data_IF_519225841960
#
_entry.id   IF_519225841960
#
_cell.length_a   1.000
_cell.length_b   1.000
_cell.length_c   1.000
_cell.angle_alpha   90.00
_cell.angle_beta   90.00
_cell.angle_gamma   90.00
#
_symmetry.space_group_name_H-M   'P 1'
#
loop_
_entity.id
_entity.type
_entity.pdbx_description
1 polymer ?
#
# COMPACT_ATOMS: atom_id res chain seq x y z
N UNK A 1 35.81 39.06 60.44
CA UNK A 1 34.04 38.79 60.50
C UNK A 1 33.60 39.85 59.42
N UNK A 2 33.41 39.77 58.26
CA UNK A 2 32.83 41.18 57.36
C UNK A 2 31.68 39.95 56.56
N UNK A 3 30.16 40.25 56.81
CA UNK A 3 29.29 39.63 56.02
C UNK A 3 29.33 39.58 54.47
N UNK A 4 28.88 38.62 53.65
CA UNK A 4 28.76 38.64 52.42
C UNK A 4 27.02 39.29 51.83
N UNK A 5 27.33 39.84 51.22
CA UNK A 5 26.17 40.45 50.66
C UNK A 5 25.51 39.59 49.62
N UNK A 6 23.81 38.93 49.95
CA UNK A 6 23.68 38.13 48.65
C UNK A 6 22.83 38.84 48.06
N UNK A 7 23.24 38.55 46.76
CA UNK A 7 22.18 39.14 45.38
C UNK A 7 21.74 37.72 45.09
N UNK A 8 20.32 37.69 45.22
CA UNK A 8 19.55 36.62 44.32
C UNK A 8 19.68 37.14 42.65
N UNK A 9 20.09 35.74 42.03
CA UNK A 9 19.62 35.13 40.37
C UNK A 9 18.15 35.16 40.23
N UNK A 10 17.42 35.07 39.93
CA UNK A 10 15.81 34.42 39.41
C UNK A 10 16.76 33.78 38.37
N UNK A 11 16.67 32.32 38.04
CA UNK A 11 16.51 31.71 37.11
C UNK A 11 15.02 31.41 36.78
N UNK A 12 14.45 31.74 35.61
CA UNK A 12 13.35 31.42 35.11
C UNK A 12 13.58 30.11 33.70
N UNK A 13 13.14 29.10 34.37
CA UNK A 13 12.77 27.99 33.92
C UNK A 13 11.79 28.00 32.53
N UNK A 14 12.24 27.79 31.56
CA UNK A 14 10.84 27.57 30.39
C UNK A 14 10.91 26.25 30.04
N UNK A 15 9.66 25.78 30.57
CA UNK A 15 9.49 24.10 30.04
C UNK A 15 9.00 24.30 28.96
N UNK A 16 9.62 23.90 27.82
CA UNK A 16 8.74 23.40 26.40
C UNK A 16 8.48 22.52 26.87
N UNK A 17 7.33 21.94 26.39
CA UNK A 17 6.20 20.76 26.53
C UNK A 17 6.17 20.48 24.98
N UNK A 18 7.65 19.56 24.59
CA UNK A 18 7.08 19.09 23.63
C UNK A 18 6.18 17.78 23.35
N UNK A 19 5.10 18.04 22.73
CA UNK A 19 4.22 16.99 22.14
C UNK A 19 5.08 15.60 21.62
N UNK A 20 5.40 14.88 22.10
CA UNK A 20 5.83 13.61 21.57
C UNK A 20 4.82 12.52 21.47
N UNK A 21 4.48 12.23 20.24
CA UNK A 21 3.68 11.19 19.75
C UNK A 21 4.48 10.25 19.89
N UNK A 22 3.93 9.20 21.03
CA UNK A 22 4.30 7.96 21.89
C UNK A 22 3.27 6.69 20.71
N UNK A 23 4.53 6.21 19.77
CA UNK A 23 3.73 4.74 19.17
C UNK A 23 3.89 3.47 20.24
N UNK A 24 2.66 3.07 20.34
CA UNK A 24 3.05 2.10 21.12
C UNK A 24 3.58 0.84 20.69
N UNK A 25 4.76 0.48 21.70
CA UNK A 25 4.89 -1.01 20.93
C UNK A 25 4.47 -2.26 20.54
N UNK A 26 3.25 -2.32 20.83
CA UNK A 26 2.56 -3.12 20.70
C UNK A 26 1.80 -2.93 19.12
N UNK A 27 1.97 -1.79 18.52
CA UNK A 27 1.86 -1.29 17.31
C UNK A 27 2.43 -1.51 16.16
N UNK A 28 4.00 -1.25 15.72
CA UNK A 28 4.80 -1.73 15.72
C UNK A 28 4.77 -2.66 15.74
N UNK A 29 4.95 -3.95 16.56
CA UNK A 29 5.53 -5.20 16.61
C UNK A 29 4.13 -6.11 15.63
N UNK A 30 2.49 -5.23 15.52
CA UNK A 30 1.70 -5.83 15.12
C UNK A 30 1.93 -5.83 13.13
N UNK A 31 2.54 -4.57 12.79
CA UNK A 31 2.76 -4.05 11.44
C UNK A 31 3.72 -5.11 10.96
N UNK A 32 5.10 -5.02 11.78
CA UNK A 32 6.28 -5.87 11.35
C UNK A 32 5.85 -7.34 11.35
N UNK A 33 5.04 -7.73 11.85
CA UNK A 33 4.55 -9.35 11.65
C UNK A 33 4.07 -9.80 10.36
N UNK A 34 2.84 -8.75 9.92
CA UNK A 34 2.16 -9.07 9.19
C UNK A 34 2.80 -8.54 7.37
N UNK A 35 3.79 -7.72 7.36
CA UNK A 35 4.66 -7.02 6.15
C UNK A 35 5.62 -8.45 6.23
N UNK A 36 6.06 -9.12 7.01
CA UNK A 36 6.95 -10.13 6.83
C UNK A 36 6.38 -11.40 6.45
N UNK A 37 4.98 -11.55 6.36
CA UNK A 37 4.01 -12.70 5.62
C UNK A 37 3.88 -12.24 4.32
N UNK A 38 3.59 -10.88 3.81
CA UNK A 38 2.87 -10.06 2.87
C UNK A 38 4.18 -10.80 1.86
N UNK A 39 5.44 -10.58 1.95
CA UNK A 39 6.31 -10.38 1.54
C UNK A 39 6.66 -12.27 1.20
N UNK A 40 6.02 -13.48 1.90
CA UNK A 40 6.24 -14.77 1.19
C UNK A 40 5.44 -15.06 0.06
N UNK A 41 4.08 -14.04 0.08
CA UNK A 41 2.99 -14.04 -1.01
C UNK A 41 3.28 -13.30 -2.36
N UNK A 42 2.86 -14.51 -3.38
CA UNK A 42 3.36 -14.07 -4.58
C UNK A 42 2.42 -13.54 -5.74
N UNK A 43 2.86 -12.38 -6.14
CA UNK A 43 1.04 -11.09 -6.78
C UNK A 43 1.20 -11.73 -8.32
N UNK A 44 -0.02 -12.26 -9.02
CA UNK A 44 0.05 -12.28 -10.56
C UNK A 44 -1.09 -11.83 -10.95
N UNK A 45 -0.50 -10.55 -12.25
CA UNK A 45 -0.93 -10.23 -12.96
C UNK A 45 -1.71 -11.00 -14.31
N UNK A 46 -3.11 -10.96 -14.36
CA UNK A 46 -3.39 -11.26 -15.78
C UNK A 46 -4.81 -10.47 -16.09
N UNK A 47 -5.09 -10.73 -17.48
CA UNK A 47 -5.99 -9.89 -18.28
C UNK A 47 -7.67 -10.92 -17.86
N UNK A 48 -7.98 -10.09 -17.41
CA UNK A 48 -9.23 -10.15 -17.32
C UNK A 48 -10.47 -10.41 -18.50
N UNK A 49 -11.69 -10.83 -19.09
CA UNK A 49 -12.26 -10.94 -19.55
C UNK A 49 -13.12 -9.53 -20.33
N UNK A 50 -12.46 -9.09 -21.43
CA UNK A 50 -13.36 -7.95 -21.70
C UNK A 50 -14.58 -7.51 -22.21
N UNK A 51 -15.38 -6.96 -21.52
CA UNK A 51 -16.98 -7.01 -21.27
C UNK A 51 -17.69 -5.98 -22.32
N UNK A 52 -16.97 -5.33 -23.03
CA UNK A 52 -17.52 -4.05 -23.44
C UNK A 52 -15.95 -3.05 -23.97
N UNK A 53 -16.45 -2.36 -25.56
CA UNK A 53 -15.36 -1.09 -25.78
C UNK A 53 -14.90 -0.25 -24.39
N UNK A 54 -13.86 -0.20 -24.64
CA UNK A 54 -12.94 0.93 -23.36
C UNK A 54 -12.94 0.42 -22.57
N UNK A 55 -13.20 -1.10 -21.91
CA UNK A 55 -12.60 -1.86 -20.58
C UNK A 55 -11.42 -2.25 -20.96
N UNK A 56 -10.61 -2.25 -20.11
CA UNK A 56 -9.33 -2.83 -19.86
C UNK A 56 -9.29 -4.00 -18.38
N UNK A 57 -9.89 -5.13 -18.36
CA UNK A 57 -10.25 -5.70 -17.16
C UNK A 57 -8.60 -6.39 -16.96
N UNK A 58 -8.46 -6.14 -15.58
CA UNK A 58 -7.08 -6.40 -14.92
C UNK A 58 -7.58 -7.40 -13.79
N UNK A 59 -7.13 -8.90 -13.82
CA UNK A 59 -7.11 -9.68 -12.84
C UNK A 59 -5.90 -10.08 -11.42
N UNK A 60 -6.01 -9.41 -10.53
CA UNK A 60 -4.77 -9.57 -9.38
C UNK A 60 -5.25 -10.23 -8.70
N UNK A 61 -3.85 -11.37 -8.57
CA UNK A 61 -3.95 -12.73 -7.80
C UNK A 61 -3.08 -13.13 -7.07
N UNK A 62 -3.10 -12.91 -5.23
CA UNK A 62 -2.52 -13.08 -4.67
C UNK A 62 -2.36 -14.47 -4.28
N UNK A 63 -0.87 -15.14 -4.31
CA UNK A 63 -1.38 -16.57 -4.04
C UNK A 63 0.08 -17.00 -2.93
N UNK A 64 -0.15 -17.82 -1.82
CA UNK A 64 0.17 -18.40 -0.59
C UNK A 64 0.95 -19.56 -1.15
N UNK A 65 2.08 -19.69 -1.76
CA UNK A 65 2.96 -20.56 -1.11
C UNK A 65 3.55 -21.84 -0.42
N UNK A 66 2.79 -21.63 0.91
CA UNK A 66 3.54 -21.80 2.10
C UNK A 66 2.19 -22.97 2.98
N UNK A 67 2.42 -23.51 3.58
CA UNK A 67 1.90 -24.98 4.19
C UNK A 67 0.88 -23.97 5.38
N UNK A 68 1.05 -22.78 5.62
CA UNK A 68 0.55 -21.80 6.39
C UNK A 68 -0.15 -20.86 5.90
N UNK A 69 -2.09 -20.40 6.57
CA UNK A 69 -1.92 -18.80 6.19
C UNK A 69 -1.55 -18.09 6.76
N UNK A 70 -1.54 -17.16 5.36
CA UNK A 70 -0.39 -15.36 5.80
C UNK A 70 -1.62 -14.66 5.25
N UNK A 71 -0.78 -13.46 6.00
CA UNK A 71 -1.86 -12.41 5.79
C UNK A 71 -1.19 -10.96 5.00
N UNK A 72 -1.95 -10.02 4.27
CA UNK A 72 -1.46 -8.61 3.58
C UNK A 72 -2.43 -7.69 4.30
N UNK A 73 -1.68 -6.36 4.49
CA UNK A 73 -2.43 -5.05 4.38
C UNK A 73 -3.52 -5.11 2.59
N UNK A 74 -4.75 -5.06 2.37
CA UNK A 74 -5.07 -4.38 1.42
C UNK A 74 -5.34 -3.02 0.69
N UNK A 75 -4.72 -2.46 1.53
CA UNK A 75 -4.71 -0.98 1.22
C UNK A 75 -3.28 -1.09 -0.19
N UNK A 76 -3.38 0.10 -0.40
CA UNK A 76 -2.40 -0.08 -1.87
C UNK A 76 -2.51 -1.29 -2.55
N UNK A 77 -3.18 -1.82 -2.46
CA UNK A 77 -3.85 -2.97 -3.71
C UNK A 77 -5.50 -3.01 -4.21
N UNK A 78 -5.51 -3.42 -5.24
CA UNK A 78 -6.98 -3.59 -5.78
C UNK A 78 -8.11 -4.45 -4.96
N UNK A 79 -7.36 -4.79 -4.11
CA UNK A 79 -8.52 -5.51 -3.31
C UNK A 79 -9.80 -4.67 -1.63
N UNK A 80 -8.97 -3.28 -1.91
CA UNK A 80 -10.07 -1.95 -1.29
C UNK A 80 -10.32 -1.22 -2.17
N UNK A 81 -11.52 -0.40 -2.24
CA UNK A 81 -12.12 0.52 -2.57
C UNK A 81 -11.49 1.55 -3.32
N UNK A 82 -10.84 1.26 -4.05
CA UNK A 82 -10.80 1.76 -5.93
C UNK A 82 -9.66 3.02 -5.48
N UNK A 83 -8.60 3.39 -4.28
CA UNK A 83 -8.24 4.20 -3.65
C UNK A 83 -6.82 4.00 -4.07
N UNK A 84 -6.23 4.98 -4.73
CA UNK A 84 -4.73 4.43 -4.62
C UNK A 84 -3.77 4.93 -6.14
N UNK A 85 -2.82 5.23 -6.35
CA UNK A 85 -2.42 4.44 -7.63
C UNK A 85 -1.05 3.90 -7.36
N UNK A 86 -1.37 2.30 -7.36
CA UNK A 86 -0.95 0.94 -6.81
C UNK A 86 -0.27 0.18 -8.45
N UNK A 87 -0.50 0.86 -9.60
CA UNK A 87 -0.09 -0.05 -11.01
C UNK A 87 0.59 1.13 -11.70
N UNK A 88 1.70 0.50 -12.03
CA UNK A 88 2.54 1.84 -13.26
C UNK A 88 1.65 1.21 -14.93
N UNK A 89 1.56 1.96 -15.56
CA UNK A 89 0.90 1.55 -16.62
C UNK A 89 1.25 2.63 -17.21
N UNK A 90 2.17 1.73 -18.57
CA UNK A 90 2.82 2.94 -19.89
C UNK A 90 2.24 2.06 -21.01
N UNK A 91 2.15 2.93 -22.15
CA UNK A 91 1.58 2.75 -23.44
C UNK A 91 2.95 1.67 -24.21
N UNK A 92 2.58 2.32 -25.65
CA UNK A 92 3.70 1.56 -26.92
C UNK A 92 4.53 2.42 -26.86
N UNK A 93 4.46 3.76 -26.02
CA UNK A 93 5.43 4.91 -26.74
C UNK A 93 6.33 5.07 -25.51
N UNK A 94 5.80 4.40 -24.48
CA UNK A 94 6.69 4.24 -22.63
C UNK A 94 6.35 5.64 -21.99
N UNK A 95 4.59 6.24 -22.41
CA UNK A 95 4.00 7.53 -22.20
C UNK A 95 3.28 6.53 -20.58
N UNK A 96 3.27 7.19 -19.50
CA UNK A 96 2.33 6.58 -18.17
C UNK A 96 1.01 7.27 -18.27
N UNK A 97 0.45 6.31 -18.58
CA UNK A 97 -1.08 6.09 -18.12
C UNK A 97 -1.56 7.65 -16.83
N UNK A 98 -2.37 8.09 -16.69
CA UNK A 98 -2.98 9.35 -16.40
C UNK A 98 -3.92 8.88 -15.19
N UNK A 99 -3.18 9.14 -13.91
CA UNK A 99 -3.91 8.50 -12.69
C UNK A 99 -5.19 9.22 -12.63
N UNK A 100 -6.56 9.40 -12.40
CA UNK A 100 -7.67 9.68 -12.31
C UNK A 100 -8.46 9.34 -10.77
N UNK A 101 -8.12 8.38 -10.20
CA UNK A 101 -8.57 7.97 -8.88
C UNK A 101 -8.68 8.78 -8.21
N UNK A 102 -9.24 8.37 -6.87
CA UNK A 102 -9.07 9.33 -5.46
C UNK A 102 -7.88 8.78 -4.83
N UNK A 103 -7.53 9.83 -4.17
CA UNK A 103 -5.80 9.34 -2.77
C UNK A 103 -6.18 9.42 -1.35
N UNK A 104 -6.20 9.07 -0.42
CA UNK A 104 -6.92 8.35 0.73
C UNK A 104 -5.32 8.78 1.69
N UNK A 105 -5.58 9.55 2.69
CA UNK A 105 -4.18 9.40 3.56
C UNK A 105 -4.56 8.39 4.87
N UNK A 106 -4.14 8.18 5.43
CA UNK A 106 -4.19 6.57 6.16
C UNK A 106 -3.53 6.92 7.49
N UNK A 107 -4.15 6.23 8.86
CA UNK A 107 -3.91 6.00 9.66
C UNK A 107 -3.11 4.83 10.37
N UNK A 108 -2.08 5.18 11.09
CA UNK A 108 -1.43 3.69 11.14
C UNK A 108 -1.49 3.27 13.06
N UNK A 109 -1.18 2.10 13.42
CA UNK A 109 -1.19 1.06 11.98
C UNK A 109 -2.18 0.58 11.38
N UNK A 110 -2.49 -0.02 10.05
CA UNK A 110 -3.93 -0.60 9.58
C UNK A 110 -4.55 -1.28 10.47
N UNK A 111 -6.05 -1.18 10.71
CA UNK A 111 -6.80 -1.63 11.54
C UNK A 111 -6.94 -3.13 11.31
N UNK A 112 -7.39 -4.04 11.87
CA UNK A 112 -7.74 -5.46 11.45
C UNK A 112 -8.17 -5.72 10.36
N UNK A 113 -9.54 -5.15 10.33
CA UNK A 113 -10.10 -5.04 9.00
C UNK A 113 -9.52 -4.73 7.63
N UNK A 114 -8.18 -3.59 7.57
CA UNK A 114 -7.40 -3.92 6.14
C UNK A 114 -6.85 -5.15 6.16
N UNK A 115 -6.75 -5.89 6.67
CA UNK A 115 -5.74 -7.11 6.75
C UNK A 115 -6.86 -8.01 5.99
N UNK A 116 -6.38 -8.91 5.17
CA UNK A 116 -6.31 -10.41 4.35
C UNK A 116 -6.26 -11.69 4.52
N UNK A 117 -6.87 -12.64 4.62
CA UNK A 117 -5.40 -13.52 4.76
C UNK A 117 -5.93 -14.56 3.53
N UNK A 118 -4.44 -15.40 3.20
CA UNK A 118 -4.42 -16.02 2.26
C UNK A 118 -4.39 -17.35 2.32
N UNK A 119 -5.27 -18.51 2.64
CA UNK A 119 -4.88 -19.71 2.83
C UNK A 119 -3.75 -20.68 2.29
N UNK A 120 -3.39 -21.46 3.39
CA UNK A 120 -2.03 -22.33 3.06
C UNK A 120 -2.25 -22.84 1.24
N UNK A 121 -1.48 -22.73 0.53
CA UNK A 121 -1.58 -23.59 -0.73
C UNK A 121 -2.65 -22.72 -1.63
N UNK A 122 -3.37 -21.30 -1.13
CA UNK A 122 -4.26 -21.00 -1.63
C UNK A 122 -4.18 -19.62 -2.05
N UNK A 123 -5.15 -18.67 -2.97
CA UNK A 123 -5.21 -17.59 -3.50
C UNK A 123 -6.31 -16.81 -3.26
N UNK A 124 -6.45 -15.56 -3.23
CA UNK A 124 -7.38 -14.46 -3.33
C UNK A 124 -7.38 -14.03 -4.49
N UNK A 125 -8.42 -13.57 -4.60
CA UNK A 125 -8.43 -12.93 -6.22
C UNK A 125 -9.53 -11.29 -6.46
N UNK A 126 -8.69 -10.51 -6.98
CA UNK A 126 -10.27 -9.12 -7.34
C UNK A 126 -9.58 -8.83 -9.08
N UNK A 127 -10.97 -8.70 -9.62
CA UNK A 127 -10.67 -8.09 -10.97
C UNK A 127 -11.27 -6.44 -10.72
N UNK A 128 -10.46 -5.82 -11.67
CA UNK A 128 -10.50 -4.33 -11.59
C UNK A 128 -10.86 -4.18 -13.17
N UNK A 129 -11.74 -2.63 -13.77
CA UNK A 129 -11.37 -1.81 -14.80
C UNK A 129 -10.11 -1.35 -14.78
N UNK A 130 -9.15 -0.86 -15.74
CA UNK A 130 -7.98 0.01 -15.56
C UNK A 130 -8.62 1.38 -15.93
N UNK A 131 -10.09 1.49 -16.96
CA UNK A 131 -10.46 2.19 -17.63
C UNK A 131 -11.09 3.52 -16.29
N UNK A 132 -11.21 2.86 -15.04
CA UNK A 132 -12.11 3.28 -14.27
C UNK A 132 -11.20 4.34 -13.39
N UNK A 133 -9.89 4.21 -13.63
CA UNK A 133 -9.34 5.35 -12.73
C UNK A 133 -7.95 5.65 -13.73
N UNK A 134 -7.44 5.19 -14.54
CA UNK A 134 -6.35 5.36 -15.61
C UNK A 134 -7.12 6.10 -17.15
N UNK A 135 -6.63 7.33 -17.82
CA UNK A 135 -7.06 7.61 -18.87
C UNK A 135 -5.89 6.55 -19.89
N UNK A 136 -6.96 6.22 -20.36
CA UNK A 136 -6.04 5.11 -21.68
C UNK A 136 -6.71 5.36 -23.06
N UNK A 137 -5.79 6.36 -23.45
CA UNK A 137 -5.79 6.68 -24.94
C UNK A 137 -4.98 6.29 -26.14
N UNK A 138 -4.08 5.55 -25.79
CA UNK A 138 -3.67 3.94 -26.54
C UNK A 138 -4.23 2.96 -26.56
N UNK A 139 -3.59 2.15 -27.29
CA UNK A 139 -3.84 0.68 -28.15
C UNK A 139 -3.44 -0.85 -27.28
N UNK A 140 -2.38 -0.30 -26.68
CA UNK A 140 -1.55 -1.46 -26.13
C UNK A 140 -0.80 -0.71 -24.80
N UNK A 141 -0.95 -1.65 -23.40
CA UNK A 141 -0.13 -1.51 -22.27
C UNK A 141 0.42 -2.14 -21.85
N UNK A 142 1.78 -1.69 -21.14
CA UNK A 142 2.13 -2.73 -20.28
C UNK A 142 2.16 -2.09 -18.70
N UNK A 143 1.20 -2.97 -17.65
CA UNK A 143 1.19 -3.03 -16.45
C UNK A 143 1.77 -3.77 -15.69
N UNK A 144 2.32 -3.38 -14.61
CA UNK A 144 2.92 -4.10 -13.63
C UNK A 144 2.33 -3.22 -12.13
N UNK A 145 2.42 -4.21 -11.06
CA UNK A 145 2.18 -3.78 -9.65
C UNK A 145 3.22 -2.85 -9.00
N UNK A 146 3.26 -1.98 -8.22
CA UNK A 146 4.02 -1.26 -8.01
C UNK A 146 5.24 -1.74 -6.67
N UNK A 147 4.09 -3.00 -5.71
CA UNK A 147 4.56 -3.61 -4.58
C UNK A 147 4.65 -2.82 -3.26
N UNK A 148 5.28 -3.31 -2.71
CA UNK A 148 5.58 -2.07 -0.92
C UNK A 148 4.76 -1.92 -0.18
N UNK A 149 5.32 -0.93 0.42
CA UNK A 149 4.44 0.28 1.19
C UNK A 149 3.19 -0.52 2.49
N UNK A 150 2.69 0.13 2.84
CA UNK A 150 1.75 -0.87 4.28
C UNK A 150 1.31 -2.29 3.70
N UNK A 151 1.30 -2.72 1.91
CA UNK A 151 0.54 -3.64 1.72
C UNK A 151 1.37 -4.83 2.12
N UNK A 152 2.80 -4.71 2.04
CA UNK A 152 3.92 -5.39 2.08
C UNK A 152 3.79 -6.41 1.15
N UNK A 153 3.15 -6.66 0.21
CA UNK A 153 3.43 -7.30 -1.04
C UNK A 153 4.64 -7.45 -1.69
N UNK A 154 5.22 -7.96 -2.52
CA UNK A 154 6.07 -7.34 -3.70
C UNK A 154 5.62 -7.37 -5.12
N UNK A 155 6.73 -7.25 -5.73
CA UNK A 155 5.64 -6.48 -6.80
C UNK A 155 5.87 -8.39 -8.01
N UNK A 156 4.77 -8.47 -9.17
CA UNK A 156 4.35 -9.50 -9.24
C UNK A 156 5.50 -9.30 -10.78
N UNK A 157 4.39 -10.49 -11.81
CA UNK A 157 4.67 -10.11 -13.52
C UNK A 157 4.24 -9.04 -13.87
N UNK A 158 5.03 -8.45 -15.35
CA UNK A 158 4.58 -7.34 -15.96
C UNK A 158 3.71 -8.22 -16.98
N UNK A 159 2.48 -7.44 -17.61
CA UNK A 159 1.61 -7.84 -18.38
C UNK A 159 1.36 -6.92 -19.68
N UNK A 160 1.00 -7.05 -21.05
CA UNK A 160 0.67 -6.49 -21.92
C UNK A 160 -0.99 -6.54 -21.87
N UNK A 161 -1.29 -5.46 -21.90
CA UNK A 161 -3.15 -5.72 -22.52
C UNK A 161 -3.60 -4.38 -23.85
N UNK A 162 -4.22 -5.10 -24.39
CA UNK A 162 -4.55 -3.84 -25.32
C UNK A 162 -6.32 -4.15 -25.47
N UNK A 163 -6.71 -2.98 -25.84
CA UNK A 163 -7.96 -2.32 -26.18
C UNK A 163 -8.37 -2.94 -27.72
#
# INVERSE_FOLDING_TARGET
>A
MIRQVYISFIAAIIVLTGCHTQKNATDAKSEQSYISEAQKLEVHLSSGNNSGKGSILLSFTVTNPTNKPLRFCKWETPFEPAIGKYFGITDEKGEEALFRGAMARRVMPPPASALTTVPAHGSVKTIIDLADKYELTGHRYTVSYTGGGVSGLKEGNKITLSL
#
